data_IF_628680170425
#
_entry.id   IF_628680170425
#
_cell.length_a   1.000
_cell.length_b   1.000
_cell.length_c   1.000
_cell.angle_alpha   90.00
_cell.angle_beta   90.00
_cell.angle_gamma   90.00
#
_symmetry.space_group_name_H-M   'P 1'
#
loop_
_entity.id
_entity.type
_entity.pdbx_description
1 polymer ?
#
# COMPACT_ATOMS: atom_id res chain seq x y z
N UNK A 1 -19.67 6.07 17.32
CA UNK A 1 -18.37 6.94 17.48
C UNK A 1 -18.41 7.14 16.02
N UNK A 2 -18.64 8.44 15.37
CA UNK A 2 -18.01 8.94 14.32
C UNK A 2 -16.44 8.98 14.35
N UNK A 3 -15.77 8.07 13.08
CA UNK A 3 -14.24 8.66 12.88
C UNK A 3 -13.94 9.81 12.30
N UNK A 4 -12.97 10.62 13.12
CA UNK A 4 -12.62 12.00 12.67
C UNK A 4 -12.29 11.97 10.70
N UNK A 5 -12.16 12.86 9.86
CA UNK A 5 -11.74 12.67 8.44
C UNK A 5 -10.73 12.31 8.69
N UNK A 6 -9.79 12.41 9.21
CA UNK A 6 -8.14 11.94 9.28
C UNK A 6 -8.05 9.92 9.46
N UNK A 7 -8.86 9.85 10.38
CA UNK A 7 -8.80 8.29 10.85
C UNK A 7 -9.92 7.43 9.37
N UNK A 8 -10.65 8.07 8.90
CA UNK A 8 -11.47 7.56 7.45
C UNK A 8 -10.54 7.34 6.55
N UNK A 9 -9.44 9.12 6.54
CA UNK A 9 -8.48 8.87 5.73
C UNK A 9 -7.55 8.10 5.36
N UNK A 10 -7.24 7.43 6.93
CA UNK A 10 -6.10 6.67 7.03
C UNK A 10 -6.29 5.04 6.28
N UNK A 11 -7.52 4.89 7.26
CA UNK A 11 -8.17 3.49 7.24
C UNK A 11 -8.47 2.78 5.83
N UNK A 12 -8.84 3.74 5.29
CA UNK A 12 -9.37 3.93 3.62
C UNK A 12 -8.33 4.08 2.65
N UNK A 13 -7.37 4.90 3.06
CA UNK A 13 -5.93 4.64 2.21
C UNK A 13 -5.12 3.20 2.53
N UNK A 14 -5.05 3.01 4.23
CA UNK A 14 -4.48 1.25 4.06
C UNK A 14 -5.26 0.58 3.36
N UNK A 15 -6.69 0.29 3.47
CA UNK A 15 -7.49 -0.61 2.06
C UNK A 15 -7.11 -0.86 1.12
N UNK A 16 -7.07 0.52 0.61
CA UNK A 16 -6.83 1.06 -1.07
C UNK A 16 -5.49 -0.12 -1.22
N UNK A 17 -4.30 0.53 -0.54
CA UNK A 17 -3.26 0.22 -1.01
C UNK A 17 -2.90 -1.72 -0.38
N UNK A 18 -3.83 -2.14 0.27
CA UNK A 18 -4.00 -3.62 0.42
C UNK A 18 -4.51 -4.27 -1.04
N UNK A 19 -5.85 -3.38 -1.11
CA UNK A 19 -6.54 -4.22 -2.53
C UNK A 19 -5.38 -3.78 -3.48
N UNK A 20 -4.78 -2.57 -4.11
CA UNK A 20 -4.32 -2.00 -5.05
C UNK A 20 -2.82 -2.91 -5.29
N UNK A 21 -2.20 -2.83 -4.20
CA UNK A 21 -0.80 -4.04 -4.09
C UNK A 21 -1.42 -5.37 -4.82
N UNK A 22 -2.39 -6.24 -4.06
CA UNK A 22 -2.58 -7.60 -4.22
C UNK A 22 -3.50 -7.62 -5.46
N UNK A 23 -4.11 -7.12 -5.76
CA UNK A 23 -5.04 -7.02 -7.86
C UNK A 23 -3.71 -6.54 -8.41
N UNK A 24 -2.95 -5.87 -8.41
CA UNK A 24 -1.65 -5.72 -9.45
C UNK A 24 -0.67 -7.05 -9.78
N UNK A 25 -0.63 -7.65 -8.58
CA UNK A 25 0.65 -8.72 -8.19
C UNK A 25 -0.12 -9.57 -8.73
N UNK A 26 -1.88 -9.94 -8.86
CA UNK A 26 -2.41 -11.10 -9.15
C UNK A 26 -2.33 -10.93 -10.72
N UNK A 27 -3.00 -9.26 -11.21
CA UNK A 27 -2.82 -8.98 -12.69
C UNK A 27 -1.55 -9.47 -13.32
N UNK A 28 -0.18 -9.06 -12.53
CA UNK A 28 0.73 -9.67 -13.19
C UNK A 28 1.34 -11.21 -13.38
N UNK A 29 0.65 -11.92 -12.12
CA UNK A 29 0.73 -13.31 -12.40
C UNK A 29 0.31 -13.89 -13.41
N UNK A 30 -1.00 -13.24 -14.07
CA UNK A 30 -1.56 -13.75 -15.12
C UNK A 30 -0.72 -13.51 -16.34
N UNK A 31 0.26 -12.34 -16.13
CA UNK A 31 1.17 -11.62 -17.67
C UNK A 31 2.81 -12.29 -17.65
N UNK A 32 3.09 -13.59 -16.30
CA UNK A 32 4.11 -14.07 -16.21
C UNK A 32 4.87 -13.66 -15.41
N UNK A 33 4.48 -12.66 -14.45
CA UNK A 33 5.31 -12.70 -12.95
C UNK A 33 5.27 -13.23 -11.91
N UNK A 34 6.33 -13.10 -11.37
CA UNK A 34 6.42 -14.69 -9.90
C UNK A 34 5.56 -14.15 -9.15
N UNK A 35 5.03 -16.21 -9.01
CA UNK A 35 4.27 -16.41 -7.54
C UNK A 35 4.50 -15.41 -6.17
N UNK A 36 5.84 -15.35 -5.89
CA UNK A 36 6.08 -15.01 -4.79
C UNK A 36 5.91 -13.68 -4.92
N UNK A 37 5.63 -12.82 -5.49
CA UNK A 37 5.03 -11.23 -5.55
C UNK A 37 3.58 -10.86 -4.99
N UNK A 38 3.01 -12.46 -5.49
CA UNK A 38 1.67 -12.17 -5.07
C UNK A 38 1.43 -12.89 -3.61
N UNK A 39 2.13 -13.77 -3.13
CA UNK A 39 1.94 -14.35 -1.96
C UNK A 39 2.90 -12.95 -1.12
N UNK A 40 3.80 -12.61 -1.19
CA UNK A 40 4.48 -11.32 -0.21
C UNK A 40 3.39 -10.30 -0.01
N UNK A 41 2.93 -10.05 -1.08
CA UNK A 41 1.87 -8.99 -1.43
C UNK A 41 0.26 -9.57 -0.19
N UNK A 42 -0.19 -10.87 -0.84
CA UNK A 42 -1.28 -11.18 0.42
C UNK A 42 -0.81 -11.28 1.39
N UNK A 43 -0.14 -11.19 2.35
CA UNK A 43 0.69 -11.70 3.51
C UNK A 43 0.49 -9.92 3.77
N UNK A 44 1.49 -9.35 3.08
CA UNK A 44 1.30 -7.74 3.32
C UNK A 44 -0.21 -6.79 3.71
N UNK A 45 -0.82 -7.27 2.77
CA UNK A 45 -2.45 -6.92 2.65
C UNK A 45 -3.19 -7.18 3.68
N UNK A 46 -2.73 -8.70 3.97
CA UNK A 46 -3.73 -8.99 5.76
C UNK A 46 -3.11 -8.28 6.86
N UNK A 47 -1.75 -7.85 6.84
CA UNK A 47 -1.54 -7.11 7.60
C UNK A 47 -2.30 -5.39 7.63
N UNK A 48 -1.94 -5.07 6.62
CA UNK A 48 -2.72 -3.51 6.25
C UNK A 48 -3.97 -3.65 6.60
N UNK A 49 -5.05 -4.77 6.00
CA UNK A 49 -6.12 -5.01 6.74
C UNK A 49 -6.42 -4.96 8.45
N UNK A 50 -5.55 -5.88 8.32
CA UNK A 50 -5.97 -5.36 10.28
C UNK A 50 -5.24 -4.47 10.97
N UNK A 51 -4.41 -3.69 10.24
CA UNK A 51 -3.90 -1.95 10.47
C UNK A 51 -4.70 -1.41 10.51
N UNK A 52 -5.72 -1.02 9.05
CA UNK A 52 -7.08 -0.42 8.76
C UNK A 52 -8.15 -0.57 10.13
N UNK A 53 -8.25 -1.94 10.24
CA UNK A 53 -9.39 -2.27 11.44
C UNK A 53 -9.06 -1.95 12.91
N UNK A 54 -7.71 -2.28 13.45
CA UNK A 54 -6.59 -1.20 14.44
C UNK A 54 -6.58 0.00 14.13
N UNK A 55 -6.81 0.75 13.17
CA UNK A 55 -7.16 2.22 13.39
C UNK A 55 -8.40 2.54 13.34
N UNK A 56 -9.58 1.82 12.66
CA UNK A 56 -10.90 2.15 12.94
C UNK A 56 -11.39 2.01 14.55
N UNK A 57 -10.88 1.33 15.22
CA UNK A 57 -10.79 0.86 16.62
C UNK A 57 -10.28 1.38 17.27
N UNK A 58 -9.71 2.93 16.83
CA UNK A 58 -8.96 3.67 17.46
C UNK A 58 -7.79 3.02 18.59
N UNK A 59 -7.08 2.07 18.01
CA UNK A 59 -5.76 1.56 18.55
C UNK A 59 -4.73 2.75 18.35
N UNK A 60 -3.90 3.39 19.49
CA UNK A 60 -3.37 4.27 19.28
C UNK A 60 -1.84 4.05 18.68
N UNK A 61 -1.65 2.38 18.70
CA UNK A 61 -0.43 2.42 18.05
C UNK A 61 -0.36 2.37 16.41
N UNK A 62 -1.64 2.27 16.08
CA UNK A 62 -1.90 2.02 14.45
C UNK A 62 -1.05 2.75 13.40
N UNK A 63 -1.29 4.08 14.16
CA UNK A 63 -0.73 5.19 13.55
C UNK A 63 0.44 5.00 13.47
N UNK A 64 0.88 4.49 14.11
CA UNK A 64 2.52 4.67 14.10
C UNK A 64 3.21 3.62 13.25
N UNK A 65 2.34 2.14 13.18
CA UNK A 65 2.79 1.24 12.72
C UNK A 65 2.41 1.56 11.22
N UNK A 66 1.17 2.45 10.89
CA UNK A 66 1.08 2.59 9.22
C UNK A 66 2.14 3.98 8.98
N UNK A 67 2.64 4.97 9.65
CA UNK A 67 3.62 5.84 9.73
C UNK A 67 5.01 4.69 8.79
N UNK A 68 5.55 3.88 9.71
CA UNK A 68 6.51 3.33 9.02
C UNK A 68 6.43 2.45 8.50
N UNK A 69 4.99 1.89 7.82
CA UNK A 69 4.57 1.45 6.84
C UNK A 69 4.74 1.85 6.00
N UNK A 70 4.03 3.35 5.36
CA UNK A 70 4.49 4.00 4.40
C UNK A 70 5.87 4.68 4.08
N UNK A 71 6.63 5.03 5.21
CA UNK A 71 8.19 5.38 4.84
C UNK A 71 8.87 4.16 4.00
N UNK A 72 9.22 3.23 4.84
CA UNK A 72 9.49 2.16 4.67
C UNK A 72 9.05 1.32 2.82
N UNK A 73 7.94 1.46 2.38
CA UNK A 73 7.49 1.01 1.51
C UNK A 73 7.55 2.61 0.61
N UNK A 74 7.32 3.82 0.63
CA UNK A 74 7.64 4.54 -0.28
C UNK A 74 8.78 4.99 -0.46
N UNK A 75 9.76 4.85 0.70
CA UNK A 75 10.94 5.73 -0.04
C UNK A 75 12.38 4.55 0.18
N UNK A 76 11.97 2.90 0.23
CA UNK A 76 12.51 1.97 -0.02
C UNK A 76 11.96 0.93 -0.99
N UNK A 77 11.17 -0.15 -0.45
CA UNK A 77 10.44 -1.07 -1.25
C UNK A 77 10.17 -0.71 -2.68
N UNK A 78 9.43 0.73 -2.63
CA UNK A 78 8.52 0.83 -3.92
C UNK A 78 9.36 1.37 -4.83
N UNK A 79 10.69 2.27 -4.32
CA UNK A 79 12.17 2.22 -5.65
C UNK A 79 12.07 1.75 -6.11
N UNK A 80 12.70 0.75 -5.23
CA UNK A 80 13.15 -0.86 -5.40
C UNK A 80 12.79 -1.44 -6.33
N UNK A 81 11.20 -1.38 -6.22
CA UNK A 81 10.36 -2.47 -7.16
C UNK A 81 10.10 -1.53 -8.64
N UNK A 82 10.15 -0.90 -8.38
CA UNK A 82 9.76 0.41 -9.97
C UNK A 82 11.45 0.22 -10.59
N UNK A 83 12.96 0.20 -10.22
CA UNK A 83 13.90 -0.51 -10.58
C UNK A 83 13.65 -1.49 -11.35
N UNK A 84 13.37 -2.68 -10.32
CA UNK A 84 13.24 -4.51 -11.27
C UNK A 84 11.89 -4.23 -11.78
N UNK A 85 10.94 -3.72 -11.98
CA UNK A 85 9.69 -3.77 -13.03
C UNK A 85 9.80 -2.88 -14.04
N UNK A 86 9.93 -1.73 -14.23
CA UNK A 86 10.16 -0.64 -15.59
C UNK A 86 11.39 -0.47 -16.09
N UNK A 87 12.74 -1.19 -15.21
CA UNK A 87 13.94 -0.76 -16.30
C UNK A 87 14.02 -2.00 -17.24
N UNK A 88 13.80 -3.48 -16.59
CA UNK A 88 14.21 -4.43 -17.97
C UNK A 88 13.53 -4.87 -18.88
N UNK A 89 11.96 -4.15 -18.92
CA UNK A 89 11.06 -4.05 -20.24
C UNK A 89 10.23 -2.80 -20.01
N UNK A 90 10.37 -2.41 -21.01
CA UNK A 90 9.18 -1.26 -21.64
C UNK A 90 7.57 -1.53 -21.05
N UNK A 91 7.31 -0.59 -19.71
CA UNK A 91 6.19 -0.92 -18.64
C UNK A 91 4.99 -0.77 -19.51
N UNK A 92 4.13 -1.29 -19.02
CA UNK A 92 2.90 -1.22 -19.71
C UNK A 92 2.02 0.34 -18.83
N UNK A 93 0.77 1.11 -19.69
CA UNK A 93 0.28 2.18 -18.87
C UNK A 93 -0.06 1.67 -17.72
N UNK A 94 -0.46 0.54 -17.36
CA UNK A 94 -0.99 -0.36 -15.76
C UNK A 94 0.01 -0.02 -15.35
N UNK A 95 0.99 -0.27 -15.60
CA UNK A 95 2.39 -0.31 -14.38
C UNK A 95 2.28 1.13 -13.69
N UNK A 96 2.41 2.12 -14.87
CA UNK A 96 2.60 3.72 -14.47
C UNK A 96 1.23 3.89 -13.62
N UNK A 97 0.30 3.46 -13.84
CA UNK A 97 -1.10 3.93 -13.24
C UNK A 97 -1.23 3.35 -11.80
N UNK A 98 -0.65 1.74 -11.42
CA UNK A 98 -0.50 1.41 -10.45
C UNK A 98 0.56 1.87 -9.73
N UNK A 99 1.25 2.07 -10.42
CA UNK A 99 2.71 3.11 -9.12
C UNK A 99 2.57 4.55 -8.95
N UNK A 100 1.87 4.86 -9.73
CA UNK A 100 1.79 6.65 -9.05
C UNK A 100 0.42 6.59 -7.77
N UNK A 101 -0.83 5.79 -8.17
CA UNK A 101 -1.89 5.69 -7.60
C UNK A 101 -1.08 4.66 -5.68
N UNK A 102 -0.44 3.83 -6.28
CA UNK A 102 0.20 3.51 -4.70
C UNK A 102 1.15 4.16 -4.05
N UNK A 103 1.83 5.25 -4.97
CA UNK A 103 2.56 6.46 -3.85
C UNK A 103 1.23 7.16 -3.22
N UNK A 104 0.88 7.37 -4.12
CA UNK A 104 -0.41 8.45 -3.58
C UNK A 104 -1.03 8.32 -2.33
N UNK A 105 -1.74 7.03 -2.45
CA UNK A 105 -2.31 6.47 -1.36
C UNK A 105 -1.24 6.00 -0.02
N UNK A 106 0.13 5.88 -0.26
CA UNK A 106 1.41 6.25 0.46
C UNK A 106 1.31 7.29 1.36
N UNK A 107 1.72 8.23 0.53
CA UNK A 107 1.11 9.60 0.77
C UNK A 107 0.34 10.12 1.86
N UNK A 108 -0.74 9.48 1.63
CA UNK A 108 -2.03 9.63 2.16
C UNK A 108 -1.78 9.09 3.46
N UNK A 109 -0.92 7.67 3.40
CA UNK A 109 -1.03 7.45 4.85
C UNK A 109 -0.60 8.01 5.85
N UNK A 110 1.07 8.57 5.00
CA UNK A 110 2.11 9.45 5.92
C UNK A 110 1.67 10.61 6.28
N UNK A 111 1.03 11.51 5.65
CA UNK A 111 0.43 12.77 6.33
C UNK A 111 -0.60 11.96 7.15
N UNK A 112 -1.53 11.65 6.84
CA UNK A 112 -2.76 11.08 7.64
C UNK A 112 -2.21 10.38 9.41
N UNK A 113 -0.98 9.97 9.33
CA UNK A 113 -0.65 9.26 10.12
C UNK A 113 0.30 10.31 11.21
N UNK A 114 0.53 10.89 10.63
CA UNK A 114 0.97 12.83 11.31
C UNK A 114 -0.33 13.54 12.09
N UNK A 115 -1.06 13.65 11.51
CA UNK A 115 -2.24 14.50 11.66
C UNK A 115 -3.23 13.95 12.49
N UNK A 116 -3.18 12.29 12.88
CA UNK A 116 -4.01 11.82 13.85
C UNK A 116 -2.97 11.75 15.29
#
# INVERSE_FOLDING_TARGET
MSLDTGQTVLMVALALNAVLGFGYRVYRLAKGGPLADVTGQAILGSLLAGLAVAVALEAGWARWAALAYALLFGVVVMPLWVLAVLIPLPPGRTDYAFTATYWLTLIAIAISSILL
#
